data_IF_468050033509
#
_entry.id   IF_468050033509
#
_cell.length_a   1.000
_cell.length_b   1.000
_cell.length_c   1.000
_cell.angle_alpha   90.00
_cell.angle_beta   90.00
_cell.angle_gamma   90.00
#
_symmetry.space_group_name_H-M   'P 1'
#
loop_
_entity.id
_entity.type
_entity.pdbx_description
1 polymer ?
#
# COMPACT_ATOMS: atom_id res chain seq x y z
N UNK A 1 -17.62 18.79 -2.80
CA UNK A 1 -17.12 17.79 -1.89
C UNK A 1 -17.27 18.18 -0.32
N UNK A 2 -17.57 17.35 0.88
CA UNK A 2 -16.97 17.86 1.96
C UNK A 2 -16.05 16.50 2.65
N UNK A 3 -15.65 16.94 3.62
CA UNK A 3 -15.13 16.33 4.64
C UNK A 3 -15.59 16.46 6.22
N UNK A 4 -16.25 15.39 6.45
CA UNK A 4 -16.49 15.04 7.97
C UNK A 4 -15.30 14.82 8.77
N UNK A 5 -15.66 14.81 9.95
CA UNK A 5 -15.25 13.77 11.35
C UNK A 5 -15.53 13.59 12.00
N UNK A 6 -15.10 12.21 13.04
CA UNK A 6 -15.65 11.85 13.95
C UNK A 6 -14.21 11.37 14.57
N UNK A 7 -14.90 10.89 16.47
CA UNK A 7 -13.78 10.15 16.80
C UNK A 7 -13.94 8.80 16.03
N UNK A 8 -12.62 8.18 16.00
CA UNK A 8 -12.48 6.89 16.37
C UNK A 8 -12.14 6.00 16.87
N UNK A 9 -11.57 6.38 18.04
CA UNK A 9 -10.93 5.76 19.48
C UNK A 9 -9.78 6.20 20.13
N UNK A 10 -9.35 5.84 21.11
CA UNK A 10 -8.02 6.37 22.13
C UNK A 10 -6.88 4.89 22.10
N UNK A 11 -5.91 5.58 21.38
CA UNK A 11 -4.63 4.74 21.96
C UNK A 11 -3.99 4.52 23.09
N UNK A 12 -3.87 3.27 23.57
CA UNK A 12 -3.13 2.81 24.58
C UNK A 12 -2.38 4.25 25.74
N UNK A 13 -1.64 4.89 25.15
CA UNK A 13 -1.49 6.13 25.40
C UNK A 13 -1.74 7.07 25.50
N UNK A 14 -3.45 7.35 25.55
CA UNK A 14 -4.31 8.23 25.76
C UNK A 14 -4.60 8.96 24.22
N UNK A 15 -3.73 9.25 23.12
CA UNK A 15 -3.95 9.92 21.99
C UNK A 15 -5.38 9.31 21.83
N UNK A 16 -6.30 10.68 21.44
CA UNK A 16 -7.44 10.52 20.64
C UNK A 16 -7.28 10.10 18.97
N UNK A 17 -7.81 9.76 18.41
CA UNK A 17 -7.57 8.98 16.90
C UNK A 17 -8.91 9.39 16.07
N UNK A 18 -8.64 10.11 15.44
CA UNK A 18 -10.08 10.98 14.32
C UNK A 18 -10.22 10.30 12.86
N UNK A 19 -11.64 10.20 13.22
CA UNK A 19 -11.64 9.70 11.69
C UNK A 19 -12.53 10.59 10.54
N UNK A 20 -11.65 10.64 9.55
CA UNK A 20 -12.01 11.56 8.27
C UNK A 20 -12.83 10.84 7.47
N UNK A 21 -14.06 11.60 6.63
CA UNK A 21 -14.45 11.26 5.69
C UNK A 21 -14.55 12.19 4.74
N UNK A 22 -14.24 11.83 3.03
CA UNK A 22 -14.08 12.35 2.34
C UNK A 22 -15.54 12.21 1.15
N UNK A 23 -16.65 12.67 0.92
CA UNK A 23 -17.67 12.58 0.26
C UNK A 23 -17.68 13.17 -1.13
N UNK A 24 -18.07 12.42 -2.07
CA UNK A 24 -18.51 13.46 -3.07
C UNK A 24 -19.77 13.42 -3.56
N UNK A 25 -20.07 13.95 -4.69
CA UNK A 25 -21.26 14.80 -5.10
C UNK A 25 -22.68 13.66 -5.12
N UNK A 26 -21.86 12.10 -5.32
CA UNK A 26 -22.46 11.46 -6.40
C UNK A 26 -22.67 10.21 -4.39
N UNK A 27 -22.26 10.58 -3.95
CA UNK A 27 -22.11 10.05 -2.50
C UNK A 27 -21.46 8.93 -1.99
N UNK A 28 -20.35 7.87 -3.04
CA UNK A 28 -19.24 7.74 -2.58
C UNK A 28 -17.93 8.62 -1.68
N UNK A 29 -17.39 7.85 -1.58
CA UNK A 29 -16.93 8.51 0.13
C UNK A 29 -15.46 7.36 0.41
N UNK A 30 -14.35 8.21 0.74
CA UNK A 30 -13.32 7.65 1.28
C UNK A 30 -13.08 7.79 2.97
N UNK A 31 -12.36 7.00 3.79
CA UNK A 31 -12.36 7.20 5.15
C UNK A 31 -10.87 6.79 5.68
N UNK A 32 -10.36 7.72 6.09
CA UNK A 32 -9.04 7.56 6.70
C UNK A 32 -8.53 7.91 8.42
N UNK A 33 -8.11 7.44 8.65
CA UNK A 33 -7.29 8.21 10.35
C UNK A 33 -6.03 8.98 10.31
N UNK A 34 -5.90 9.78 11.18
CA UNK A 34 -4.70 10.38 11.64
C UNK A 34 -3.94 9.38 12.28
N UNK A 35 -4.41 8.55 12.79
CA UNK A 35 -3.02 7.30 13.34
C UNK A 35 -2.94 6.89 12.03
N UNK A 36 -2.11 6.61 11.86
CA UNK A 36 -1.29 5.69 10.50
C UNK A 36 -1.88 5.75 9.23
N UNK A 37 -2.17 7.33 8.86
CA UNK A 37 -2.97 7.55 7.77
C UNK A 37 -3.64 6.64 7.00
N UNK A 38 -4.32 5.53 8.22
CA UNK A 38 -5.00 4.78 7.60
C UNK A 38 -6.29 4.82 7.07
N UNK A 39 -6.56 4.32 5.59
CA UNK A 39 -7.76 4.12 4.98
C UNK A 39 -8.27 2.93 5.23
N UNK A 40 -9.78 3.26 5.69
CA UNK A 40 -10.60 2.45 6.97
C UNK A 40 -12.01 1.61 6.11
N UNK A 41 -12.50 2.77 5.30
CA UNK A 41 -13.39 2.47 3.99
C UNK A 41 -13.25 3.43 3.10
N UNK A 42 -13.95 2.56 1.97
CA UNK A 42 -14.18 3.10 0.17
C UNK A 42 -15.46 2.52 -0.10
N UNK A 43 -16.01 3.25 -0.19
CA UNK A 43 -17.66 3.60 -0.76
C UNK A 43 -18.02 3.82 -1.89
N UNK A 44 -18.36 2.77 -3.19
CA UNK A 44 -18.05 3.23 -4.26
C UNK A 44 -19.10 2.48 -4.93
N UNK A 45 -19.80 2.75 -6.44
CA UNK A 45 -21.26 2.15 -6.76
C UNK A 45 -20.32 1.05 -7.63
N UNK A 46 -21.53 -0.19 -7.51
CA UNK A 46 -21.77 -1.30 -8.47
C UNK A 46 -22.33 -0.46 -9.72
N UNK A 47 -22.30 -1.26 -11.23
CA UNK A 47 -22.99 -0.97 -11.89
C UNK A 47 -24.71 -0.42 -12.09
N UNK A 48 -24.92 -1.30 -10.60
CA UNK A 48 -26.27 -1.16 -10.32
C UNK A 48 -26.95 0.36 -9.53
N UNK A 49 -25.38 0.65 -9.35
CA UNK A 49 -25.41 2.16 -8.83
C UNK A 49 -25.73 1.85 -7.25
N UNK A 50 -25.35 0.57 -6.89
CA UNK A 50 -25.20 0.26 -5.28
C UNK A 50 -23.83 0.79 -4.63
N UNK A 51 -23.74 1.70 -3.71
CA UNK A 51 -22.56 1.65 -2.80
C UNK A 51 -22.28 0.65 -1.95
N UNK A 52 -21.29 -0.02 -2.39
CA UNK A 52 -20.84 -1.18 -1.19
C UNK A 52 -18.98 -0.44 -0.59
N UNK A 53 -18.55 -0.71 0.33
CA UNK A 53 -16.92 -0.82 1.10
C UNK A 53 -16.28 -1.67 0.34
N UNK A 54 -15.55 -1.24 -0.68
CA UNK A 54 -14.45 -2.51 -1.25
C UNK A 54 -12.70 -2.45 -0.56
N UNK A 55 -13.00 -1.74 0.60
CA UNK A 55 -11.72 -1.84 1.32
C UNK A 55 -12.00 -2.82 2.43
N UNK A 56 -10.85 -3.37 3.29
CA UNK A 56 -10.88 -4.55 4.07
C UNK A 56 -10.25 -3.22 5.08
N UNK A 57 -11.00 -3.67 6.78
CA UNK A 57 -10.06 -2.59 7.82
C UNK A 57 -10.97 -3.15 8.88
N UNK A 58 -10.46 -2.43 10.41
CA UNK A 58 -10.95 -2.84 11.14
C UNK A 58 -11.80 -1.63 11.79
N UNK A 59 -12.58 -2.02 13.13
CA UNK A 59 -13.92 -0.89 13.40
C UNK A 59 -12.65 -0.37 15.23
N UNK A 60 -12.05 -1.51 15.31
CA UNK A 60 -10.96 -0.79 16.35
C UNK A 60 -9.65 -0.77 16.91
N UNK A 61 -9.17 0.54 17.05
CA UNK A 61 -7.83 1.85 17.02
C UNK A 61 -6.95 0.37 17.57
N UNK A 62 -7.37 -0.58 18.99
CA UNK A 62 -6.67 -1.85 19.74
C UNK A 62 -6.08 -2.46 19.06
N UNK A 63 -6.51 -3.09 17.67
CA UNK A 63 -6.02 -3.72 16.74
C UNK A 63 -5.29 -3.34 16.03
N UNK A 64 -5.16 -2.25 15.52
CA UNK A 64 -3.96 -1.43 14.73
C UNK A 64 -2.88 -1.39 15.40
N UNK A 65 -2.90 -0.66 17.09
CA UNK A 65 -1.74 0.05 17.77
C UNK A 65 -1.24 -1.59 18.04
N UNK A 66 -1.92 -2.90 18.34
CA UNK A 66 -1.07 -4.20 18.48
C UNK A 66 -0.52 -4.62 17.44
N UNK A 67 -0.04 -4.03 16.67
CA UNK A 67 0.20 -4.15 14.91
C UNK A 67 -0.54 -6.25 14.24
N UNK A 68 -1.54 -6.27 14.66
CA UNK A 68 -2.45 -7.26 14.40
C UNK A 68 -3.40 -7.27 13.09
N UNK A 69 -2.65 -5.99 12.59
CA UNK A 69 -3.59 -5.82 11.47
C UNK A 69 -2.97 -6.58 9.73
N UNK A 70 -1.84 -6.69 10.09
CA UNK A 70 -1.33 -7.04 8.71
C UNK A 70 -0.79 -5.52 8.27
N UNK A 71 -0.33 -4.80 8.82
CA UNK A 71 -0.70 -3.13 8.10
C UNK A 71 -1.73 -2.86 7.51
N UNK A 72 -2.82 -3.05 7.61
CA UNK A 72 -4.19 -3.05 7.17
C UNK A 72 -4.24 -1.33 6.54
N UNK A 73 -4.62 -0.87 5.36
CA UNK A 73 -4.89 0.28 5.28
C UNK A 73 -3.51 1.47 5.33
N UNK A 74 -2.58 1.12 6.36
CA UNK A 74 -1.73 1.88 6.69
C UNK A 74 -0.57 2.07 5.74
N UNK A 75 -0.17 3.83 6.06
CA UNK A 75 0.86 4.35 5.62
C UNK A 75 1.78 3.71 5.65
N UNK A 76 3.15 3.62 4.68
CA UNK A 76 3.91 2.40 4.90
C UNK A 76 5.06 3.47 5.33
N UNK A 77 6.82 3.62 5.65
CA UNK A 77 7.27 4.48 5.48
C UNK A 77 8.50 4.01 6.65
N UNK A 78 10.26 3.99 6.51
CA UNK A 78 10.90 5.17 5.60
C UNK A 78 10.51 4.70 4.74
N UNK A 79 10.48 3.22 4.06
CA UNK A 79 10.66 2.36 3.16
C UNK A 79 9.83 1.01 3.28
N UNK A 80 9.41 1.30 2.16
CA UNK A 80 7.76 0.16 2.02
C UNK A 80 8.82 -1.43 1.69
N UNK A 81 8.38 -2.52 1.79
CA UNK A 81 8.96 -4.23 1.96
C UNK A 81 9.85 -4.39 3.11
N UNK A 82 10.71 -5.00 2.52
CA UNK A 82 11.58 -5.68 2.92
C UNK A 82 13.13 -4.91 3.08
N UNK A 83 13.95 -4.78 3.98
CA UNK A 83 15.26 -5.10 3.76
C UNK A 83 16.12 -5.84 4.45
N UNK A 84 16.73 -6.63 3.75
CA UNK A 84 17.74 -7.91 3.80
C UNK A 84 18.75 -7.32 5.44
N UNK A 85 18.62 -8.62 5.99
CA UNK A 85 19.25 -8.47 7.14
C UNK A 85 19.26 -7.30 8.50
N UNK A 86 17.75 -6.54 7.70
CA UNK A 86 17.86 -5.56 8.57
C UNK A 86 18.97 -4.57 8.78
N UNK A 87 19.98 -4.13 7.96
CA UNK A 87 21.01 -3.16 8.04
C UNK A 87 21.28 -2.64 6.20
N UNK A 88 21.55 -1.74 5.80
CA UNK A 88 22.18 -1.15 4.80
C UNK A 88 23.59 -0.37 5.24
N UNK A 89 24.31 -0.09 4.17
CA UNK A 89 25.86 1.02 4.10
C UNK A 89 25.22 2.18 3.13
N UNK A 90 25.31 3.02 3.65
CA UNK A 90 24.86 4.81 2.74
C UNK A 90 26.10 5.48 3.29
N UNK A 91 27.01 6.20 2.17
CA UNK A 91 28.37 7.35 2.36
C UNK A 91 29.15 6.48 3.31
N UNK A 92 29.60 5.58 3.30
CA UNK A 92 30.38 4.41 4.34
C UNK A 92 30.14 4.09 5.44
N UNK A 93 29.00 4.34 5.72
CA UNK A 93 28.42 4.06 7.17
C UNK A 93 27.43 2.93 7.14
N UNK A 94 27.47 2.10 8.38
CA UNK A 94 26.28 0.92 7.81
C UNK A 94 25.15 1.31 9.12
N UNK A 95 24.15 1.16 8.91
CA UNK A 95 23.10 1.60 9.49
C UNK A 95 22.36 0.31 9.92
N UNK A 96 21.78 0.34 10.98
CA UNK A 96 20.95 -1.46 11.60
C UNK A 96 20.00 -0.65 11.96
N UNK A 97 18.46 -1.52 11.58
CA UNK A 97 16.94 -1.17 11.40
C UNK A 97 16.73 -2.40 12.96
N UNK A 98 15.39 -2.15 12.83
CA UNK A 98 14.96 -3.43 13.61
C UNK A 98 14.57 -4.47 12.65
N UNK A 99 14.87 -5.63 13.48
CA UNK A 99 14.34 -7.26 12.82
C UNK A 99 13.22 -7.53 13.17
N UNK A 100 12.33 -6.87 12.18
CA UNK A 100 10.77 -7.75 12.19
C UNK A 100 9.69 -8.72 12.09
N UNK A 101 10.80 -9.16 10.81
CA UNK A 101 10.22 -9.95 10.06
C UNK A 101 11.28 -10.77 9.40
N UNK A 102 11.20 -11.95 10.04
CA UNK A 102 12.62 -13.39 10.08
C UNK A 102 13.71 -12.70 9.76
N UNK A 103 14.25 -12.06 11.03
CA UNK A 103 15.78 -11.20 10.57
C UNK A 103 15.87 -9.93 9.63
N UNK A 104 15.14 -9.45 8.69
CA UNK A 104 14.54 -8.80 8.15
C UNK A 104 13.96 -7.25 8.60
N UNK A 105 14.26 -6.12 8.36
CA UNK A 105 13.27 -5.13 8.18
C UNK A 105 12.54 -5.37 7.34
N UNK A 106 10.90 -5.19 7.89
CA UNK A 106 9.88 -4.78 7.01
C UNK A 106 9.28 -3.68 7.11
N UNK A 107 8.44 -2.86 6.37
CA UNK A 107 7.69 -2.01 6.38
C UNK A 107 8.17 -0.66 7.26
N UNK A 108 9.69 -0.49 7.31
CA UNK A 108 10.42 0.13 7.98
C UNK A 108 10.35 0.27 9.96
N UNK A 109 10.04 -1.30 9.87
CA UNK A 109 10.24 -1.01 11.33
C UNK A 109 8.59 -1.10 12.29
N UNK A 110 8.31 -0.38 12.86
CA UNK A 110 7.52 0.42 13.92
C UNK A 110 7.15 1.81 13.20
N UNK A 111 6.83 1.50 12.03
CA UNK A 111 7.42 2.79 11.12
C UNK A 111 5.92 3.41 11.15
N UNK A 112 5.41 4.06 10.07
CA UNK A 112 4.44 5.10 9.96
C UNK A 112 3.13 5.06 9.87
N UNK A 113 2.59 3.78 9.75
CA UNK A 113 1.53 3.18 10.38
C UNK A 113 1.13 2.91 11.42
N UNK A 114 1.80 2.98 12.28
CA UNK A 114 1.75 2.81 13.88
C UNK A 114 2.24 4.09 14.60
N UNK A 115 1.73 5.09 13.91
CA UNK A 115 1.99 7.19 14.58
C UNK A 115 0.65 7.60 14.43
N UNK A 116 0.55 8.68 15.28
CA UNK A 116 -0.11 9.83 14.72
C UNK A 116 0.57 10.78 14.05
N UNK A 117 -0.41 11.17 12.78
CA UNK A 117 -0.18 12.06 12.24
C UNK A 117 -0.89 13.62 12.41
N UNK A 118 -0.16 14.69 11.86
CA UNK A 118 -1.02 15.72 12.22
C UNK A 118 -1.63 16.10 10.97
N UNK A 119 -3.33 15.70 11.23
CA UNK A 119 -4.07 15.82 10.13
C UNK A 119 -4.82 17.24 10.01
N UNK A 120 -4.69 17.58 8.78
CA UNK A 120 -5.32 18.77 8.19
C UNK A 120 -6.61 18.58 6.61
N UNK A 121 -7.89 19.23 7.11
CA UNK A 121 -8.56 19.35 5.95
C UNK A 121 -7.55 20.71 5.00
N UNK A 122 -7.57 20.53 3.68
CA UNK A 122 -7.40 21.43 3.03
C UNK A 122 -7.54 21.83 1.63
N UNK A 123 -8.13 23.08 0.80
CA UNK A 123 -8.24 23.11 0.03
C UNK A 123 -7.23 22.38 -1.36
N UNK A 124 -7.48 21.71 -2.43
CA UNK A 124 -6.43 21.09 -3.46
C UNK A 124 -6.89 21.36 -4.74
N UNK A 125 -6.51 21.21 -5.84
CA UNK A 125 -6.87 20.86 -7.33
C UNK A 125 -7.82 19.89 -7.37
N UNK A 126 -9.10 20.15 -7.73
CA UNK A 126 -10.14 19.31 -7.66
C UNK A 126 -11.59 19.08 -6.56
N UNK A 127 -10.97 19.73 -5.12
CA UNK A 127 -12.21 20.22 -4.18
C UNK A 127 -11.15 19.65 -2.63
N UNK A 128 -11.75 19.45 -1.90
CA UNK A 128 -11.38 19.36 -0.91
C UNK A 128 -10.80 18.03 -0.44
N UNK A 129 -9.12 17.91 0.38
CA UNK A 129 -7.93 16.96 0.43
C UNK A 129 -7.75 17.21 2.17
N UNK A 130 -7.47 15.80 2.37
CA UNK A 130 -6.65 15.64 3.77
C UNK A 130 -5.19 15.56 3.27
N UNK A 131 -4.54 16.42 4.50
CA UNK A 131 -3.01 16.65 4.38
C UNK A 131 -3.18 16.05 5.96
N UNK A 132 -1.92 15.00 5.72
CA UNK A 132 -1.20 14.36 6.74
C UNK A 132 0.50 15.17 6.59
N UNK A 133 0.97 14.89 7.73
CA UNK A 133 2.34 15.11 7.89
C UNK A 133 2.96 14.74 9.23
N UNK A 134 4.16 14.40 8.72
CA UNK A 134 4.94 13.83 10.16
C UNK A 134 6.04 13.97 9.75
N UNK A 135 7.04 14.05 11.26
CA UNK A 135 8.45 14.06 11.25
C UNK A 135 9.37 13.21 11.88
N UNK A 136 9.63 12.11 10.93
CA UNK A 136 10.43 10.79 11.42
C UNK A 136 11.94 11.67 11.89
N UNK A 137 12.39 11.35 13.29
CA UNK A 137 13.60 12.05 13.51
C UNK A 137 14.70 11.29 13.24
N UNK A 138 16.13 12.03 13.28
CA UNK A 138 17.36 11.31 13.05
C UNK A 138 17.56 10.70 13.76
N UNK A 139 17.65 9.22 13.04
CA UNK A 139 17.70 8.08 13.89
C UNK A 139 16.55 7.15 14.13
N UNK A 140 15.58 7.57 14.25
CA UNK A 140 14.25 6.56 14.43
C UNK A 140 13.84 5.36 13.14
N UNK A 141 13.70 4.61 13.74
CA UNK A 141 14.56 2.77 13.11
C UNK A 141 15.41 2.73 12.97
N UNK A 142 16.59 3.37 13.03
CA UNK A 142 17.76 3.15 12.94
C UNK A 142 18.35 4.02 11.34
N UNK A 143 17.31 4.78 10.91
CA UNK A 143 17.27 5.48 9.20
C UNK A 143 18.16 7.11 9.79
N UNK A 144 19.05 7.23 9.30
CA UNK A 144 19.64 8.76 9.16
C UNK A 144 19.05 9.63 8.70
N UNK A 145 19.28 10.75 9.00
CA UNK A 145 18.55 12.28 8.53
C UNK A 145 17.24 12.73 9.58
N UNK A 146 16.80 13.76 9.84
CA UNK A 146 15.15 14.12 10.07
C UNK A 146 14.47 13.74 9.08
N UNK A 147 13.16 12.88 8.76
CA UNK A 147 12.77 12.80 7.50
C UNK A 147 11.42 13.63 7.75
N UNK A 148 10.90 15.18 7.33
CA UNK A 148 9.81 15.50 6.84
C UNK A 148 9.10 15.25 5.92
N UNK A 149 7.62 14.51 6.53
CA UNK A 149 6.64 13.24 5.31
C UNK A 149 5.30 14.61 5.18
N UNK A 150 5.07 14.52 4.01
CA UNK A 150 3.56 15.11 3.73
C UNK A 150 3.09 14.45 2.67
N UNK A 151 1.88 13.64 3.19
CA UNK A 151 1.07 12.79 2.46
C UNK A 151 -0.49 13.57 2.00
N UNK A 152 -1.08 13.61 1.05
CA UNK A 152 -2.27 14.55 0.52
C UNK A 152 -3.48 13.32 -0.25
N UNK A 153 -4.12 13.25 0.74
CA UNK A 153 -5.45 12.76 0.37
C UNK A 153 -6.17 13.21 -0.55
N UNK A 154 -6.69 13.05 -1.56
CA UNK A 154 -8.04 13.65 -2.29
C UNK A 154 -9.00 12.42 -2.82
N UNK A 155 -9.94 12.88 -3.18
CA UNK A 155 -11.09 11.91 -3.24
C UNK A 155 -11.81 13.19 -4.50
N UNK A 156 -12.15 12.54 -5.76
CA UNK A 156 -12.95 13.44 -6.77
C UNK A 156 -14.37 12.70 -7.14
N UNK A 157 -14.56 13.67 -7.53
CA UNK A 157 -16.01 13.41 -8.38
C UNK A 157 -16.10 12.46 -9.07
N UNK A 158 -15.64 12.22 -9.67
CA UNK A 158 -14.86 10.80 -10.68
C UNK A 158 -14.65 9.50 -9.90
N UNK A 159 -14.80 9.77 -8.77
CA UNK A 159 -14.46 7.99 -7.59
C UNK A 159 -12.76 8.02 -8.13
N UNK A 160 -11.92 9.22 -8.06
CA UNK A 160 -10.51 8.87 -7.83
C UNK A 160 -10.18 9.46 -6.74
N UNK A 161 -9.52 8.39 -6.04
CA UNK A 161 -8.11 8.70 -4.23
C UNK A 161 -7.21 8.94 -4.72
N UNK A 162 -6.53 10.00 -4.84
CA UNK A 162 -5.41 10.16 -5.25
C UNK A 162 -4.43 10.31 -3.43
N UNK A 163 -3.46 9.76 -3.82
CA UNK A 163 -2.65 10.07 -2.83
C UNK A 163 -1.25 10.58 -3.34
N UNK A 164 -0.69 11.76 -2.48
CA UNK A 164 0.10 12.59 -3.11
C UNK A 164 1.41 12.24 -1.74
N UNK A 165 2.43 11.75 -2.08
CA UNK A 165 3.12 11.88 -1.27
C UNK A 165 4.32 12.49 -1.39
N UNK A 166 4.96 13.35 -0.35
CA UNK A 166 6.22 13.95 -0.76
C UNK A 166 7.02 14.09 0.62
N UNK A 167 8.39 13.76 0.85
CA UNK A 167 9.14 14.34 1.54
C UNK A 167 10.45 15.14 1.39
N UNK A 168 11.22 15.22 2.59
CA UNK A 168 12.22 16.14 2.48
C UNK A 168 13.22 15.71 3.42
N UNK A 169 14.58 15.37 3.39
CA UNK A 169 15.74 15.37 4.75
C UNK A 169 16.66 16.44 4.73
N UNK A 170 17.49 16.24 6.17
CA UNK A 170 18.22 17.10 6.60
C UNK A 170 19.77 16.31 6.17
N UNK A 171 19.99 15.22 5.30
CA UNK A 171 20.72 14.44 5.82
C UNK A 171 20.45 12.92 4.45
N UNK A 172 21.18 12.42 4.12
CA UNK A 172 20.61 11.35 2.92
C UNK A 172 20.88 10.20 3.66
N UNK A 173 19.40 9.41 3.51
CA UNK A 173 18.72 8.65 4.21
C UNK A 173 17.73 7.79 2.84
N UNK A 174 17.27 6.68 3.28
CA UNK A 174 16.18 5.71 2.65
C UNK A 174 14.90 6.84 2.59
N UNK A 175 14.17 6.95 1.40
CA UNK A 175 12.63 6.73 1.47
C UNK A 175 12.25 6.07 0.10
N UNK A 176 11.23 5.15 0.55
CA UNK A 176 10.09 4.59 -0.39
C UNK A 176 8.86 4.49 0.05
N UNK A 177 7.80 5.38 0.07
CA UNK A 177 6.94 5.49 0.80
C UNK A 177 5.68 4.79 -0.21
N UNK A 178 4.62 4.15 0.23
CA UNK A 178 3.64 3.66 -0.25
C UNK A 178 1.98 3.63 0.90
N UNK A 179 0.85 2.47 0.26
CA UNK A 179 -0.21 2.27 1.33
C UNK A 179 -0.39 1.06 1.20
N UNK A 180 -0.97 0.40 2.65
CA UNK A 180 -1.07 -1.36 2.26
C UNK A 180 -2.55 -1.68 1.90
N UNK A 181 -3.10 -0.13 1.28
CA UNK A 181 -4.71 -1.15 1.62
C UNK A 181 -5.02 -2.44 1.17
N UNK A 182 -6.16 -3.12 1.39
CA UNK A 182 -6.62 -3.91 0.92
C UNK A 182 -8.19 -3.87 0.02
N UNK A 183 -7.96 -4.38 -0.98
CA UNK A 183 -9.14 -4.63 -1.56
C UNK A 183 -9.26 -5.48 -2.21
N UNK A 184 -11.16 -5.34 -2.18
CA UNK A 184 -12.09 -6.51 -2.52
C UNK A 184 -13.31 -5.79 -3.39
N UNK A 185 -13.36 -5.94 -4.86
CA UNK A 185 -14.61 -5.18 -5.44
C UNK A 185 -15.44 -5.59 -5.28
N UNK A 186 -15.46 -7.04 -4.93
CA UNK A 186 -17.24 -7.80 -4.45
C UNK A 186 -17.78 -7.40 -3.00
N UNK A 187 -17.07 -6.24 -2.52
CA UNK A 187 -17.46 -5.79 -1.09
C UNK A 187 -16.49 -6.51 -0.04
N UNK A 188 -16.12 -5.79 1.13
CA UNK A 188 -15.21 -5.94 1.92
C UNK A 188 -15.88 -7.36 2.64
N UNK A 189 -17.04 -7.40 2.61
CA UNK A 189 -17.88 -8.80 3.54
C UNK A 189 -18.22 -10.16 2.64
N UNK A 190 -17.50 -9.95 1.05
CA UNK A 190 -17.39 -10.47 0.60
C UNK A 190 -17.03 -12.16 0.04
N UNK A 191 -16.38 -11.99 1.15
CA UNK A 191 -15.04 -13.10 1.42
C UNK A 191 -13.76 -13.11 0.74
N UNK A 192 -13.51 -14.24 -0.06
CA UNK A 192 -12.09 -14.20 -1.05
C UNK A 192 -12.35 -13.17 -2.27
N UNK A 193 -10.89 -12.65 -2.78
CA UNK A 193 -10.92 -12.23 -3.88
C UNK A 193 -10.62 -13.07 -4.99
N UNK A 194 -10.32 -14.71 -5.04
CA UNK A 194 -9.89 -15.32 -5.96
C UNK A 194 -11.14 -15.21 -7.31
N UNK A 195 -12.54 -14.86 -7.54
CA UNK A 195 -13.09 -14.78 -8.61
C UNK A 195 -12.87 -13.41 -9.17
N UNK A 196 -11.85 -12.69 -8.40
CA UNK A 196 -11.83 -11.24 -9.48
C UNK A 196 -10.67 -11.20 -10.27
N UNK A 197 -11.01 -10.40 -11.59
CA UNK A 197 -9.60 -10.12 -12.69
C UNK A 197 -8.64 -9.38 -12.34
N UNK A 198 -7.56 -9.88 -12.45
CA UNK A 198 -6.43 -8.64 -12.42
C UNK A 198 -5.91 -8.52 -13.85
N UNK A 199 -5.33 -7.12 -14.02
CA UNK A 199 -4.04 -7.12 -15.37
C UNK A 199 -3.45 -6.34 -14.57
N UNK A 200 -1.67 -6.68 -14.54
CA UNK A 200 -0.49 -5.31 -14.08
C UNK A 200 0.12 -5.38 -15.43
N UNK A 201 0.59 -3.83 -16.09
CA UNK A 201 0.78 -3.83 -17.27
C UNK A 201 2.80 -3.64 -16.78
N UNK A 202 2.92 -4.72 -16.97
CA UNK A 202 5.16 -4.99 -16.51
C UNK A 202 5.16 -5.74 -17.46
N UNK A 203 6.41 -5.77 -17.50
CA UNK A 203 7.15 -7.30 -18.50
C UNK A 203 8.11 -7.85 -17.67
N UNK A 204 8.54 -7.19 -16.18
CA UNK A 204 9.38 -7.98 -15.33
C UNK A 204 8.66 -7.90 -14.16
N UNK A 205 9.18 -9.20 -13.51
CA UNK A 205 9.15 -9.38 -11.97
C UNK A 205 10.41 -9.32 -11.15
N UNK A 206 10.80 -8.82 -10.35
CA UNK A 206 11.55 -9.23 -8.96
C UNK A 206 11.51 -10.90 -8.95
N UNK A 207 12.57 -11.22 -8.76
CA UNK A 207 12.86 -12.83 -8.29
C UNK A 207 13.25 -12.59 -6.99
N UNK A 208 12.30 -13.87 -6.31
CA UNK A 208 12.77 -13.69 -4.70
C UNK A 208 13.38 -14.91 -4.40
N UNK A 209 13.55 -15.04 -3.12
CA UNK A 209 14.94 -15.87 -2.39
C UNK A 209 14.03 -16.47 -1.24
N UNK A 210 15.26 -17.16 -0.09
CA UNK A 210 14.79 -17.05 0.75
C UNK A 210 14.07 -15.66 1.76
N UNK A 211 13.47 -16.81 2.39
CA UNK A 211 12.60 -15.29 3.41
C UNK A 211 11.78 -13.85 2.48
N UNK A 212 11.27 -14.24 0.90
CA UNK A 212 11.11 -13.46 0.22
C UNK A 212 11.91 -12.34 -0.21
N UNK A 213 13.07 -12.20 0.07
CA UNK A 213 13.76 -11.25 -0.56
C UNK A 213 14.38 -11.40 -1.86
N UNK A 214 14.11 -10.04 -2.49
CA UNK A 214 14.99 -9.98 -3.84
C UNK A 214 16.26 -10.45 -4.25
N UNK A 215 16.44 -11.47 -4.91
CA UNK A 215 17.77 -11.96 -5.59
C UNK A 215 18.57 -11.11 -6.24
N UNK A 216 17.78 -9.92 -6.89
CA UNK A 216 18.85 -8.81 -7.51
C UNK A 216 18.27 -9.35 -9.14
N UNK A 217 18.01 -10.59 -9.13
CA UNK A 217 17.57 -11.03 -10.83
C UNK A 217 15.64 -10.47 -11.10
N UNK A 218 15.79 -10.13 -12.57
CA UNK A 218 14.28 -9.40 -13.01
C UNK A 218 14.31 -10.70 -14.20
N UNK A 219 13.01 -11.50 -13.80
CA UNK A 219 12.24 -12.44 -14.63
C UNK A 219 10.81 -11.77 -15.54
N UNK A 220 11.52 -11.94 -17.04
CA UNK A 220 9.96 -11.74 -17.55
C UNK A 220 8.67 -12.22 -17.17
N UNK A 221 7.67 -11.71 -16.76
CA UNK A 221 6.49 -12.39 -16.50
C UNK A 221 5.95 -13.04 -17.07
N UNK A 222 6.29 -13.53 -18.61
CA UNK A 222 5.82 -14.49 -19.08
C UNK A 222 6.50 -15.50 -18.53
N UNK A 223 7.38 -15.66 -17.99
CA UNK A 223 8.29 -17.05 -17.56
C UNK A 223 7.59 -17.54 -16.15
N UNK A 224 6.54 -16.55 -15.37
CA UNK A 224 6.57 -17.39 -13.99
C UNK A 224 5.19 -17.29 -14.05
N UNK A 225 4.48 -18.34 -13.20
CA UNK A 225 3.05 -19.08 -12.94
C UNK A 225 2.10 -17.84 -12.43
N UNK A 226 2.42 -16.50 -11.52
CA UNK A 226 1.99 -15.51 -11.44
C UNK A 226 1.94 -13.95 -12.63
N UNK A 227 1.65 -15.01 -13.94
CA UNK A 227 1.78 -13.71 -15.07
C UNK A 227 -0.10 -13.23 -14.58
N UNK A 228 0.45 -12.30 -14.94
CA UNK A 228 -0.79 -11.32 -15.08
C UNK A 228 -0.93 -9.84 -15.77
N UNK A 229 0.12 -10.07 -17.10
CA UNK A 229 0.00 -8.88 -18.05
C UNK A 229 -1.45 -9.18 -19.29
N UNK A 230 -2.19 -9.71 -18.83
CA UNK A 230 -3.86 -10.02 -19.42
C UNK A 230 -4.69 -9.74 -18.04
N UNK A 231 -6.15 -9.65 -18.50
CA UNK A 231 -6.88 -10.25 -17.84
C UNK A 231 -6.99 -11.36 -17.08
N UNK A 232 -6.56 -11.87 -16.12
CA UNK A 232 -6.46 -13.15 -15.36
C UNK A 232 -7.26 -13.37 -14.13
N UNK A 233 -8.00 -14.48 -13.66
CA UNK A 233 -8.65 -14.38 -12.42
C UNK A 233 -7.69 -15.18 -11.42
N UNK A 234 -7.78 -13.92 -10.35
CA UNK A 234 -6.61 -14.51 -9.56
C UNK A 234 -6.88 -15.58 -8.80
N UNK A 235 -8.18 -16.58 -8.88
CA UNK A 235 -8.22 -17.52 -8.56
C UNK A 235 -6.90 -18.80 -9.54
N UNK A 236 -7.05 -18.76 -10.57
CA UNK A 236 -6.36 -19.32 -11.62
C UNK A 236 -5.07 -19.06 -11.53
N UNK A 237 -4.10 -18.24 -10.73
CA UNK A 237 -3.04 -18.24 -10.56
C UNK A 237 -2.70 -18.56 -9.43
N UNK A 238 -3.69 -18.92 -8.08
CA UNK A 238 -3.27 -19.33 -7.09
C UNK A 238 -3.49 -20.51 -7.11
N UNK A 239 -4.24 -21.25 -8.30
CA UNK A 239 -4.35 -22.36 -8.01
C UNK A 239 -2.73 -23.31 -8.70
N UNK A 240 -1.85 -22.28 -9.35
CA UNK A 240 -0.61 -22.62 -9.82
C UNK A 240 0.31 -22.66 -8.56
N UNK A 241 0.11 -22.06 -7.70
CA UNK A 241 1.14 -22.21 -5.96
C UNK A 241 1.62 -23.11 -5.95
N UNK A 242 1.54 -24.79 -6.18
CA UNK A 242 2.32 -25.89 -6.28
C UNK A 242 3.10 -26.02 -7.04
N UNK A 243 3.20 -25.25 -8.25
CA UNK A 243 4.55 -25.29 -9.23
C UNK A 243 5.57 -24.48 -8.55
N UNK A 244 4.91 -23.85 -7.60
CA UNK A 244 6.02 -21.84 -7.82
C UNK A 244 6.34 -22.42 -6.33
N UNK A 245 7.98 -22.88 -6.17
CA UNK A 245 8.63 -22.50 -4.93
C UNK A 245 8.50 -21.22 -4.16
N UNK A 246 8.44 -20.10 -5.14
CA UNK A 246 8.08 -18.84 -4.10
C UNK A 246 7.02 -18.53 -3.96
N UNK A 247 5.50 -18.88 -4.37
CA UNK A 247 4.40 -18.61 -4.22
C UNK A 247 4.20 -19.82 -2.88
N UNK A 248 4.40 -21.10 -2.93
CA UNK A 248 4.25 -21.69 -1.78
C UNK A 248 4.86 -21.45 -0.53
N UNK A 249 5.98 -20.50 -0.68
CA UNK A 249 6.65 -19.60 0.34
C UNK A 249 5.78 -18.45 0.80
N UNK A 250 4.87 -17.82 -0.23
CA UNK A 250 4.27 -16.90 0.06
C UNK A 250 3.04 -17.15 0.75
N UNK A 251 2.58 -18.64 0.37
CA UNK A 251 1.04 -18.86 0.88
C UNK A 251 0.57 -18.51 -0.56
N UNK A 252 0.82 -17.76 -1.77
CA UNK A 252 -0.17 -17.35 -2.70
C UNK A 252 0.78 -16.25 -3.67
N UNK A 253 0.37 -14.85 -3.84
CA UNK A 253 1.21 -13.73 -4.49
C UNK A 253 1.78 -12.88 -3.42
N UNK A 254 2.62 -12.10 -3.85
CA UNK A 254 3.19 -11.86 -2.94
C UNK A 254 4.86 -11.30 -3.06
N UNK A 255 4.34 -10.81 -4.85
CA UNK A 255 5.96 -10.27 -5.47
C UNK A 255 5.37 -8.79 -5.76
N UNK A 256 6.85 -8.17 -6.47
CA UNK A 256 7.09 -7.05 -7.38
C UNK A 256 7.16 -7.27 -8.49
N UNK A 257 6.32 -6.39 -8.98
CA UNK A 257 5.92 -6.12 -10.41
C UNK A 257 6.59 -5.15 -10.83
N UNK A 258 7.08 -5.02 -11.91
CA UNK A 258 8.46 -3.86 -12.60
C UNK A 258 7.46 -3.12 -13.93
N UNK A 259 7.00 -1.74 -12.95
CA UNK A 259 6.26 -0.59 -14.01
C UNK A 259 7.33 -0.11 -14.81
N UNK A 260 8.33 0.10 -15.17
CA UNK A 260 9.23 1.28 -15.91
C UNK A 260 10.16 1.83 -14.83
N UNK A 261 10.87 2.61 -15.59
CA UNK A 261 11.89 3.71 -14.67
C UNK A 261 11.45 5.17 -15.11
N UNK A 262 10.64 5.30 -16.02
CA UNK A 262 10.42 6.41 -16.84
C UNK A 262 9.62 7.62 -16.21
N UNK A 263 9.18 7.29 -15.14
CA UNK A 263 8.32 8.13 -13.56
C UNK A 263 6.99 9.18 -14.16
N UNK A 264 6.55 8.29 -15.61
CA UNK A 264 5.69 8.51 -16.21
C UNK A 264 4.13 8.06 -15.48
N UNK A 265 3.33 9.16 -14.88
CA UNK A 265 1.88 8.91 -14.59
C UNK A 265 1.32 7.85 -15.35
N UNK A 266 0.87 6.61 -15.42
CA UNK A 266 0.45 5.23 -16.16
C UNK A 266 -0.42 4.41 -14.96
N UNK A 267 -1.53 3.75 -15.72
CA UNK A 267 -1.87 2.53 -15.04
C UNK A 267 -1.47 1.42 -15.08
N UNK A 268 -0.87 1.26 -13.72
CA UNK A 268 0.22 -0.24 -13.87
C UNK A 268 -0.82 -1.50 -13.64
N UNK A 269 -1.76 -1.44 -12.89
CA UNK A 269 -2.81 -2.29 -12.68
C UNK A 269 -4.33 -1.85 -13.11
N UNK A 270 -5.05 -3.22 -13.12
CA UNK A 270 -6.27 -3.20 -13.27
C UNK A 270 -7.02 -4.06 -12.29
N UNK A 271 -7.97 -3.78 -11.47
CA UNK A 271 -8.58 -4.73 -10.95
C UNK A 271 -10.00 -5.10 -11.37
N UNK A 272 -10.87 -5.81 -11.43
CA UNK A 272 -11.81 -6.00 -11.72
C UNK A 272 -12.94 -6.44 -11.11
N UNK A 273 -14.08 -6.86 -10.65
CA UNK A 273 -15.18 -8.04 -10.51
C UNK A 273 -16.30 -7.78 -11.43
N UNK A 274 -15.95 -8.98 -11.99
CA UNK A 274 -17.42 -9.92 -13.19
C UNK A 274 -18.81 -9.75 -12.45
N UNK A 275 -18.59 -10.23 -10.61
CA UNK A 275 -19.78 -9.99 -10.27
C UNK A 275 -20.82 -8.64 -9.90
N UNK A 276 -19.81 -7.44 -9.43
CA UNK A 276 -20.49 -6.23 -9.70
C UNK A 276 -20.54 -5.60 -10.62
N UNK A 277 -19.79 -5.80 -11.40
CA UNK A 277 -18.71 -4.50 -12.86
C UNK A 277 -17.79 -3.34 -12.42
N UNK A 278 -17.31 -3.74 -11.02
CA UNK A 278 -16.65 -2.81 -10.28
C UNK A 278 -15.28 -3.00 -11.25
N UNK A 279 -14.74 -1.58 -11.52
CA UNK A 279 -13.27 -1.98 -12.19
C UNK A 279 -12.38 -0.70 -11.12
N UNK A 280 -11.05 -1.21 -10.86
CA UNK A 280 -10.41 -0.31 -10.02
C UNK A 280 -9.07 -0.27 -10.71
N UNK A 281 -8.54 0.87 -11.14
CA UNK A 281 -7.24 1.69 -12.19
C UNK A 281 -6.56 1.53 -11.01
N UNK A 282 -5.23 1.79 -11.38
CA UNK A 282 -3.89 1.74 -10.11
C UNK A 282 -3.49 2.79 -10.84
N UNK A 283 -2.87 4.22 -10.98
CA UNK A 283 -2.16 4.95 -11.80
C UNK A 283 -1.15 5.50 -11.07
N UNK A 284 -0.08 5.52 -11.27
CA UNK A 284 1.28 6.03 -10.81
C UNK A 284 2.40 6.56 -11.33
N UNK A 285 3.35 7.25 -10.87
CA UNK A 285 4.76 7.07 -11.24
C UNK A 285 5.66 6.66 -10.59
N UNK A 286 5.14 5.47 -9.78
CA UNK A 286 6.51 4.48 -9.23
C UNK A 286 6.95 3.72 -9.80
N UNK A 287 8.03 3.48 -9.78
CA UNK A 287 8.63 2.12 -11.10
C UNK A 287 8.31 0.71 -10.76
N UNK A 288 7.55 0.60 -9.47
CA UNK A 288 6.95 -0.82 -8.96
C UNK A 288 5.65 -1.12 -8.16
N UNK A 289 4.83 -2.02 -8.70
CA UNK A 289 3.91 -2.65 -7.63
C UNK A 289 4.46 -3.76 -7.15
N UNK A 290 3.70 -4.41 -5.66
CA UNK A 290 4.07 -5.08 -5.28
C UNK A 290 2.53 -5.82 -4.84
N UNK A 291 2.07 -6.91 -5.75
CA UNK A 291 1.08 -7.22 -5.68
C UNK A 291 1.24 -8.23 -4.75
N UNK A 292 0.21 -8.27 -3.66
CA UNK A 292 -0.13 -9.09 -2.38
C UNK A 292 -1.15 -9.75 -2.13
N UNK A 293 -1.78 -11.12 -2.20
CA UNK A 293 -3.10 -11.44 -2.73
C UNK A 293 -3.72 -11.94 -0.76
N UNK A 294 -3.07 -11.35 -0.01
CA UNK A 294 -4.47 -11.26 1.86
C UNK A 294 -3.53 -12.56 2.31
N UNK A 295 -2.44 -13.47 2.09
CA UNK A 295 -2.15 -14.87 1.69
C UNK A 295 -2.58 -15.25 3.50
N UNK A 296 -2.53 -14.19 4.58
CA UNK A 296 -1.78 -14.84 6.03
C UNK A 296 -3.26 -14.18 6.90
N UNK A 297 -3.87 -13.99 5.57
CA UNK A 297 -5.68 -13.01 7.11
C UNK A 297 -6.23 -14.10 7.36
N UNK A 298 -6.36 -13.71 8.48
CA UNK A 298 -7.25 -14.51 9.80
C UNK A 298 -7.52 -13.62 10.75
N UNK A 299 -8.51 -12.75 11.12
CA UNK A 299 -8.96 -11.89 11.30
C UNK A 299 -10.25 -11.47 11.58
N UNK A 300 -10.58 -10.83 12.68
CA UNK A 300 -11.93 -10.23 12.85
C UNK A 300 -12.13 -9.00 12.69
N UNK A 301 -12.08 -8.42 11.31
CA UNK A 301 -12.24 -6.96 10.48
C UNK A 301 -13.74 -6.51 11.03
N UNK A 302 -14.05 -5.22 10.60
CA UNK A 302 -14.88 -4.10 10.46
C UNK A 302 -16.54 -4.78 10.58
N UNK A 303 -17.17 -4.51 11.26
CA UNK A 303 -18.49 -4.97 11.48
C UNK A 303 -18.84 -6.53 11.14
N UNK A 304 -17.79 -6.65 12.44
CA UNK A 304 -17.93 -8.70 12.38
C UNK A 304 -18.00 -9.06 11.40
N UNK A 305 -16.80 -8.95 10.40
CA UNK A 305 -16.63 -9.50 9.32
C UNK A 305 -15.47 -10.47 9.59
N UNK A 306 -15.31 -11.49 9.28
CA UNK A 306 -13.87 -12.46 9.42
C UNK A 306 -13.13 -12.00 8.18
N UNK A 307 -11.96 -11.83 8.01
CA UNK A 307 -11.14 -11.84 6.94
C UNK A 307 -10.06 -13.24 7.02
N UNK A 308 -10.80 -14.24 6.01
CA UNK A 308 -9.66 -15.06 5.66
C UNK A 308 -8.42 -15.11 5.27
N UNK A 309 -7.62 -16.39 4.59
CA UNK A 309 -6.50 -15.93 3.43
C UNK A 309 -7.39 -15.59 2.12
N UNK A 310 -7.16 -14.33 1.59
CA UNK A 310 -7.15 -13.91 -0.02
C UNK A 310 -8.55 -13.31 0.59
N UNK A 311 -9.02 -12.36 1.51
CA UNK A 311 -10.12 -12.15 1.85
C UNK A 311 -9.69 -10.58 0.49
N UNK A 312 -8.71 -9.97 0.87
CA UNK A 312 -8.10 -8.94 -0.14
C UNK A 312 -6.87 -8.66 -0.48
N UNK A 313 -6.76 -8.29 -1.82
CA UNK A 313 -5.64 -8.00 -2.49
C UNK A 313 -5.05 -6.13 -2.45
N UNK A 314 -3.48 -6.38 -2.45
CA UNK A 314 -2.95 -5.25 -2.30
C UNK A 314 -2.01 -4.86 -3.05
N UNK A 315 -2.34 -3.58 -4.03
CA UNK A 315 -1.63 -3.21 -5.09
C UNK A 315 -0.93 -1.77 -4.43
N UNK A 316 0.54 -2.01 -3.97
CA UNK A 316 1.18 -1.45 -3.13
C UNK A 316 2.39 -0.22 -4.27
N UNK A 317 2.13 0.42 -5.04
CA UNK A 317 2.84 1.22 -5.62
C UNK A 317 4.28 1.62 -5.16
N UNK A 318 5.75 1.47 -5.00
CA UNK A 318 6.43 1.71 -4.31
C UNK A 318 7.67 1.21 -5.16
N UNK A 319 9.36 1.64 -4.45
CA UNK A 319 10.19 1.04 -5.22
C UNK A 319 10.59 -0.53 -5.10
N UNK A 320 11.36 -0.63 -5.56
CA UNK A 320 11.19 -2.52 -5.77
C UNK A 320 11.92 -2.52 -4.36
N UNK A 321 11.60 -3.51 -3.49
CA UNK A 321 11.98 -3.87 -2.30
C UNK A 321 13.14 -4.04 -2.31
N UNK A 322 14.33 -4.17 -1.51
CA UNK A 322 15.59 -4.49 -0.98
C UNK A 322 16.68 -3.68 -2.12
N UNK A 323 15.56 -2.39 -2.89
CA UNK A 323 16.75 -1.52 -3.22
C UNK A 323 18.05 -1.24 -3.10
N UNK A 324 17.91 -0.82 -2.26
CA UNK A 324 19.43 -0.26 -1.40
C UNK A 324 20.30 -1.12 -1.67
N UNK A 325 20.44 -2.96 -1.63
CA UNK A 325 21.40 -3.87 -2.13
C UNK A 325 21.39 -4.39 -3.26
N UNK A 326 20.93 -3.67 -4.20
CA UNK A 326 20.97 -3.71 -5.09
C UNK A 326 21.02 -2.68 -6.34
N UNK A 327 22.20 -2.00 -7.20
CA UNK A 327 22.50 -0.63 -7.19
C UNK A 327 21.60 -0.55 -8.51
N UNK A 328 21.63 -1.49 -9.14
CA UNK A 328 20.84 -1.35 -10.81
C UNK A 328 19.31 -1.67 -10.40
N UNK A 329 18.34 -1.79 -9.54
CA UNK A 329 17.42 -1.45 -8.69
C UNK A 329 17.06 0.09 -8.88
N UNK A 330 15.91 0.86 -9.28
CA UNK A 330 15.55 2.72 -8.76
C UNK A 330 16.03 2.83 -7.74
N UNK A 331 16.90 3.63 -7.24
CA UNK A 331 17.12 3.99 -5.98
C UNK A 331 16.29 4.17 -5.48
N UNK A 332 16.71 4.19 -3.72
CA UNK A 332 15.66 4.40 -2.68
C UNK A 332 16.17 5.54 -1.44
N UNK A 333 17.35 6.14 -2.42
CA UNK A 333 18.18 7.02 -1.35
C UNK A 333 17.84 8.38 -1.87
N UNK A 334 17.68 9.05 -1.19
CA UNK A 334 16.97 10.56 -1.01
C UNK A 334 18.08 11.17 -0.15
N UNK A 335 18.53 12.37 -0.72
CA UNK A 335 19.71 13.49 0.01
C UNK A 335 18.95 14.43 0.08
N UNK A 336 19.80 15.90 0.67
CA UNK A 336 18.93 16.37 1.21
C UNK A 336 18.79 17.71 0.00
N UNK A 337 19.14 17.58 -0.89
CA UNK A 337 18.67 18.36 -2.14
C UNK A 337 17.99 18.40 -2.84
N UNK A 338 17.17 16.78 -2.39
CA UNK A 338 16.18 16.24 -3.43
C UNK A 338 15.19 16.29 -2.81
N UNK A 339 13.82 16.33 -3.44
CA UNK A 339 12.22 16.33 -2.58
C UNK A 339 12.03 14.82 -3.82
N UNK A 340 11.80 14.00 -2.56
CA UNK A 340 10.67 12.60 -2.70
C UNK A 340 9.19 13.62 -3.28
N UNK A 341 8.82 13.07 -4.23
CA UNK A 341 7.41 13.83 -5.01
C UNK A 341 7.09 12.38 -5.87
N UNK A 342 5.94 11.56 -5.31
CA UNK A 342 4.93 10.68 -6.37
C UNK A 342 3.70 10.61 -5.53
N UNK A 343 2.78 10.19 -7.10
CA UNK A 343 1.77 9.80 -6.64
C UNK A 343 0.83 8.77 -6.83
N UNK A 344 0.17 8.36 -6.18
CA UNK A 344 -0.42 6.92 -6.92
C UNK A 344 -2.13 7.53 -6.57
N UNK A 345 -2.93 6.94 -8.11
CA UNK A 345 -4.29 7.53 -8.31
C UNK A 345 -5.02 5.94 -8.08
N UNK A 346 -6.12 5.93 -7.28
CA UNK A 346 -6.85 4.79 -7.29
C UNK A 346 -8.14 5.08 -7.99
N UNK A 347 -8.56 4.09 -9.44
CA UNK A 347 -9.42 5.44 -9.95
C UNK A 347 -10.86 4.17 -10.07
N UNK A 348 -11.96 4.60 -9.35
CA UNK A 348 -13.03 3.23 -8.81
C UNK A 348 -13.94 3.63 -10.78
N UNK A 349 -14.43 2.94 -11.24
CA UNK A 349 -15.54 3.15 -12.18
C UNK A 349 -16.38 1.37 -12.33
N UNK A 350 -17.31 1.46 -13.42
CA UNK A 350 -17.72 0.18 -13.33
C UNK A 350 -17.84 -0.41 -15.00
N UNK A 351 -17.55 -1.50 -15.13
CA UNK A 351 -17.81 -1.80 -16.81
C UNK A 351 -19.43 -2.80 -16.78
#
# INVERSE_FOLDING_TARGET
MSISQRPFGVTPNGEKVTEYTMTNRDGASVSMLDFGGIITRILVPDRDGKLDDVNLSFDDIDVYVRDRSGSMGMLIGRVGNRIRGASFELEGRTYTLPKNNNGNCLHGGMGFGLRMWQARPVLAEGGDALELTLTSQDGDQGFPGTLKVKVTYTFTDHNELGIHYQASTDKTTLCSLTNHAYFNLDGHASGSVRDLEMQINADLVTEVGEGLIPTGRLLPVSEVPYNFSSPTRIGDVLDKMPECPGMTMAKGVDFNFCAGRDRETKVIATLYSPKTGRVMDVITDQPGVQCYTGNHLDNDGKDGVHYGPYAGVCLETQHYPDAIHHPHFPSVVLRPQDTYDTLTIYRFGVR
#
